data_IF_068989349466
#
_entry.id   IF_068989349466
#
_cell.length_a   1.000
_cell.length_b   1.000
_cell.length_c   1.000
_cell.angle_alpha   90.00
_cell.angle_beta   90.00
_cell.angle_gamma   90.00
#
_symmetry.space_group_name_H-M   'P 1'
#
loop_
_entity.id
_entity.type
_entity.pdbx_description
1 polymer ?
#
# COMPACT_ATOMS: atom_id res chain seq x y z
N UNK A 1 -14.27 -16.74 -2.13
CA UNK A 1 -14.29 -15.90 -1.73
C UNK A 1 -13.00 -14.72 -1.93
N UNK A 2 -12.31 -15.06 -1.68
CA UNK A 2 -10.58 -14.58 -1.74
C UNK A 2 -10.55 -14.23 -3.45
N UNK A 3 -10.88 -14.89 -4.78
CA UNK A 3 -10.34 -14.77 -5.51
C UNK A 3 -11.73 -13.72 -6.04
N UNK A 4 -12.37 -13.14 -5.63
CA UNK A 4 -13.48 -12.02 -5.94
C UNK A 4 -12.63 -11.22 -5.43
N UNK A 5 -12.14 -11.18 -4.56
CA UNK A 5 -11.57 -9.92 -3.98
C UNK A 5 -10.23 -9.69 -4.83
N UNK A 6 -9.16 -10.45 -4.91
CA UNK A 6 -7.80 -10.68 -5.88
C UNK A 6 -8.21 -10.12 -6.86
N UNK A 7 -9.18 -10.37 -7.74
CA UNK A 7 -9.73 -9.92 -9.43
C UNK A 7 -10.50 -8.71 -9.22
N UNK A 8 -11.38 -8.16 -8.15
CA UNK A 8 -11.50 -6.72 -8.27
C UNK A 8 -10.38 -6.13 -7.91
N UNK A 9 -9.49 -6.20 -6.75
CA UNK A 9 -7.79 -4.99 -6.84
C UNK A 9 -7.44 -5.34 -8.23
N UNK A 10 -6.50 -6.27 -8.88
CA UNK A 10 -6.46 -6.57 -9.98
C UNK A 10 -6.64 -5.35 -10.79
N UNK A 11 -7.96 -5.96 -11.22
CA UNK A 11 -9.02 -5.46 -12.37
C UNK A 11 -8.98 -3.61 -12.16
N UNK A 12 -9.34 -3.39 -10.55
CA UNK A 12 -9.54 -2.21 -10.72
C UNK A 12 -8.32 -1.17 -10.34
N UNK A 13 -7.06 -1.89 -10.38
CA UNK A 13 -5.98 -0.70 -10.62
C UNK A 13 -5.61 -0.79 -12.39
N UNK A 14 -5.96 -2.18 -13.06
CA UNK A 14 -5.37 -1.74 -14.27
C UNK A 14 -7.04 -1.01 -15.30
N UNK A 15 -7.97 -0.90 -14.62
CA UNK A 15 -8.74 -0.08 -15.44
C UNK A 15 -8.77 1.04 -15.19
N UNK A 16 -8.01 1.70 -13.76
CA UNK A 16 -8.12 2.71 -13.16
C UNK A 16 -6.66 3.57 -13.57
N UNK A 17 -5.46 2.93 -14.12
CA UNK A 17 -4.53 3.36 -15.18
C UNK A 17 -4.88 3.60 -16.57
N UNK A 18 -6.14 2.88 -16.99
CA UNK A 18 -6.61 3.43 -17.99
C UNK A 18 -7.36 4.93 -18.45
N UNK A 19 -7.99 5.08 -16.94
CA UNK A 19 -8.85 5.99 -17.02
C UNK A 19 -7.86 7.44 -17.30
N UNK A 20 -6.58 7.30 -17.40
CA UNK A 20 -5.72 8.76 -17.71
C UNK A 20 -6.20 9.25 -19.09
N UNK A 21 -6.18 8.23 -19.80
CA UNK A 21 -6.83 8.46 -21.12
C UNK A 21 -8.39 9.55 -21.59
N UNK A 22 -9.08 9.18 -20.08
CA UNK A 22 -10.19 10.34 -19.89
C UNK A 22 -9.82 11.46 -19.23
N UNK A 23 -9.06 11.29 -18.12
CA UNK A 23 -9.11 12.37 -17.40
C UNK A 23 -7.58 13.45 -17.46
N UNK A 24 -6.94 13.12 -18.56
CA UNK A 24 -5.84 13.89 -18.51
C UNK A 24 -6.10 15.19 -19.19
N UNK A 25 -7.72 15.43 -19.57
CA UNK A 25 -7.86 16.96 -19.88
C UNK A 25 -9.10 17.59 -18.58
N UNK A 26 -9.10 16.87 -17.20
CA UNK A 26 -10.30 17.07 -16.15
C UNK A 26 -8.83 16.83 -14.64
N UNK A 27 -8.30 17.57 -14.60
CA UNK A 27 -7.20 17.48 -13.40
C UNK A 27 -8.22 17.77 -12.27
N UNK A 28 -9.30 18.73 -12.05
CA UNK A 28 -10.06 18.85 -10.52
C UNK A 28 -10.68 17.83 -10.52
N UNK A 29 -11.25 16.63 -11.20
CA UNK A 29 -11.72 15.43 -11.06
C UNK A 29 -10.87 14.39 -10.68
N UNK A 30 -9.47 14.60 -11.05
CA UNK A 30 -8.13 13.70 -10.32
C UNK A 30 -7.83 13.90 -9.34
N UNK A 31 -7.67 15.49 -8.63
CA UNK A 31 -7.55 15.83 -7.57
C UNK A 31 -8.81 15.48 -6.39
N UNK A 32 -9.87 15.51 -6.85
CA UNK A 32 -11.29 15.34 -6.18
C UNK A 32 -11.10 13.93 -5.76
N UNK A 33 -10.74 12.48 -6.67
CA UNK A 33 -10.44 11.76 -6.56
C UNK A 33 -9.11 10.93 -5.53
N UNK A 34 -8.25 11.29 -5.98
CA UNK A 34 -6.78 11.35 -5.29
C UNK A 34 -7.12 12.16 -3.28
N UNK A 35 -7.92 13.12 -3.46
CA UNK A 35 -8.25 13.66 -1.89
C UNK A 35 -9.25 12.56 -0.81
N UNK A 36 -10.08 12.06 -2.30
CA UNK A 36 -11.49 11.33 -1.51
C UNK A 36 -10.67 9.87 -1.18
N UNK A 37 -10.00 9.18 -1.86
CA UNK A 37 -9.38 8.14 -1.67
C UNK A 37 -8.63 7.87 -0.55
N UNK A 38 -7.63 8.78 -0.78
CA UNK A 38 -6.87 9.69 0.55
C UNK A 38 -7.33 9.85 2.12
N UNK A 39 -8.59 10.40 2.12
CA UNK A 39 -9.45 10.49 3.22
C UNK A 39 -10.09 9.63 3.69
N UNK A 40 -10.75 9.04 2.18
CA UNK A 40 -11.35 7.22 2.84
C UNK A 40 -10.64 6.11 3.18
N UNK A 41 -9.53 5.69 2.84
CA UNK A 41 -8.46 5.48 3.41
C UNK A 41 -7.74 5.57 5.03
N UNK A 42 -7.96 6.89 5.19
CA UNK A 42 -7.12 7.05 6.54
C UNK A 42 -8.15 7.13 7.47
N UNK A 43 -9.66 7.06 6.74
CA UNK A 43 -10.69 6.71 7.82
C UNK A 43 -10.90 5.77 7.94
N UNK A 44 -10.49 4.59 7.56
CA UNK A 44 -10.49 2.73 7.43
C UNK A 44 -9.01 2.48 8.45
N UNK A 45 -7.88 3.12 8.26
CA UNK A 45 -6.70 3.20 9.64
C UNK A 45 -7.45 3.40 10.33
N UNK A 46 -7.87 4.88 10.68
CA UNK A 46 -8.35 5.03 12.96
C UNK A 46 -9.44 4.50 13.17
N UNK A 47 -10.53 4.36 12.30
CA UNK A 47 -11.70 3.60 12.67
C UNK A 47 -11.86 2.31 12.75
N UNK A 48 -11.26 1.45 11.83
CA UNK A 48 -11.36 0.05 12.04
C UNK A 48 -9.54 -0.80 11.90
N UNK A 49 -8.99 -0.23 11.70
CA UNK A 49 -7.46 -1.20 11.33
C UNK A 49 -6.52 -1.48 12.72
N UNK A 50 -6.61 0.39 13.07
CA UNK A 50 -6.04 0.65 14.73
C UNK A 50 -6.80 0.43 15.65
N UNK A 51 -7.84 0.22 16.07
CA UNK A 51 -8.58 0.21 16.79
C UNK A 51 -8.55 -1.76 16.84
N UNK A 52 -8.88 -2.48 16.08
CA UNK A 52 -8.95 -3.89 15.50
C UNK A 52 -7.03 -4.21 15.94
N UNK A 53 -5.97 -3.58 16.08
CA UNK A 53 -4.85 -3.79 15.80
C UNK A 53 -4.53 -3.95 17.72
N UNK A 54 -5.11 -2.76 18.19
CA UNK A 54 -4.93 -2.93 19.87
C UNK A 54 -6.01 -4.14 20.54
N UNK A 55 -7.27 -4.23 20.10
CA UNK A 55 -8.06 -5.41 20.99
C UNK A 55 -7.11 -6.90 20.79
N UNK A 56 -6.61 -7.04 19.36
CA UNK A 56 -5.34 -8.26 19.03
C UNK A 56 -4.76 -8.34 20.28
N UNK A 57 -4.05 -7.61 20.32
CA UNK A 57 -3.00 -7.07 21.52
C UNK A 57 -3.57 -7.49 23.08
N UNK A 58 -4.45 -6.92 23.18
CA UNK A 58 -5.01 -7.03 24.68
C UNK A 58 -5.58 -8.26 24.91
N UNK A 59 -5.77 -8.75 23.73
CA UNK A 59 -6.72 -10.58 23.83
C UNK A 59 -5.52 -11.42 24.24
N UNK A 60 -4.16 -11.03 23.24
CA UNK A 60 -3.14 -12.15 23.63
C UNK A 60 -2.54 -11.59 24.87
N UNK A 61 -2.88 -10.96 25.80
CA UNK A 61 -1.80 -10.97 27.23
C UNK A 61 -3.17 -11.21 27.99
N UNK A 62 -4.36 -11.23 28.21
CA UNK A 62 -5.49 -12.25 29.17
C UNK A 62 -5.53 -13.71 29.24
N UNK A 63 -5.05 -14.15 27.83
CA UNK A 63 -4.71 -15.68 27.97
C UNK A 63 -4.33 -16.45 28.78
N UNK A 64 -3.52 -16.20 29.50
CA UNK A 64 -2.46 -16.43 30.47
C UNK A 64 -2.36 -16.37 31.87
N UNK A 65 -3.83 -15.86 32.73
CA UNK A 65 -3.89 -16.03 34.21
C UNK A 65 -5.39 -16.59 34.56
N UNK A 66 -5.30 -17.89 35.14
CA UNK A 66 -6.15 -17.86 35.52
C UNK A 66 -5.07 -19.35 36.71
N UNK A 67 -4.09 -18.74 37.77
CA UNK A 67 -4.15 -18.96 39.21
C UNK A 67 -4.38 -17.57 39.98
N UNK A 68 -4.47 -17.67 40.97
CA UNK A 68 -4.59 -16.73 41.98
C UNK A 68 -3.27 -17.05 42.62
N UNK A 69 -2.29 -15.72 42.51
CA UNK A 69 -1.40 -15.36 43.60
C UNK A 69 -0.67 -13.99 43.10
N UNK A 70 -0.91 -13.05 43.98
CA UNK A 70 0.23 -11.79 44.06
C UNK A 70 1.38 -11.40 43.95
N UNK A 71 2.41 -11.34 42.66
CA UNK A 71 3.11 -11.24 42.65
C UNK A 71 3.34 -10.15 41.87
N UNK A 72 3.63 -9.00 42.02
CA UNK A 72 4.31 -7.60 41.36
C UNK A 72 5.32 -8.03 40.71
N UNK A 73 5.57 -9.08 39.74
CA UNK A 73 6.87 -9.67 38.80
C UNK A 73 6.69 -8.34 37.66
N UNK A 74 6.98 -7.02 37.84
CA UNK A 74 7.39 -6.32 36.58
C UNK A 74 8.54 -6.96 35.79
N UNK A 75 8.17 -7.90 35.11
CA UNK A 75 8.63 -8.07 33.55
C UNK A 75 8.77 -7.34 32.91
N UNK A 76 9.81 -6.30 32.38
CA UNK A 76 10.09 -5.33 31.73
C UNK A 76 11.05 -6.53 30.49
N UNK A 77 10.01 -7.39 30.24
CA UNK A 77 10.75 -7.81 28.71
C UNK A 77 10.52 -6.64 27.67
N UNK A 78 11.62 -6.24 27.48
CA UNK A 78 11.70 -4.93 26.01
C UNK A 78 10.37 -5.13 24.63
N UNK A 79 9.26 -5.21 25.13
CA UNK A 79 8.06 -5.04 23.90
C UNK A 79 7.73 -4.05 23.22
N UNK A 80 7.92 -3.93 22.21
CA UNK A 80 7.86 -2.72 21.30
C UNK A 80 6.70 -2.17 21.23
N UNK A 81 6.01 -1.26 21.62
CA UNK A 81 4.86 -0.33 21.57
C UNK A 81 4.43 -0.19 20.87
N UNK A 82 2.96 -0.67 20.37
CA UNK A 82 2.26 -0.94 18.63
C UNK A 82 2.84 0.68 17.73
N UNK A 83 3.02 1.86 18.47
CA UNK A 83 3.16 3.14 18.04
C UNK A 83 4.37 3.13 17.23
N UNK A 84 5.52 2.21 17.79
CA UNK A 84 6.43 2.03 16.88
C UNK A 84 6.65 1.64 15.66
N UNK A 85 5.51 0.83 15.80
CA UNK A 85 5.19 0.12 14.35
C UNK A 85 4.76 0.78 13.52
N UNK A 86 3.64 2.00 13.90
CA UNK A 86 3.08 2.66 13.27
C UNK A 86 4.12 3.76 12.72
N UNK A 87 5.45 4.24 13.29
CA UNK A 87 6.48 5.08 12.93
C UNK A 87 7.13 4.62 12.10
N UNK A 88 7.45 3.17 12.27
CA UNK A 88 8.44 2.63 11.42
C UNK A 88 7.70 2.83 9.78
N UNK A 89 6.72 2.27 9.84
CA UNK A 89 5.75 2.04 8.38
C UNK A 89 5.62 3.64 7.91
N UNK A 90 5.53 4.72 8.68
CA UNK A 90 5.52 5.84 7.78
C UNK A 90 6.95 6.49 7.61
N UNK A 91 7.84 6.08 8.33
CA UNK A 91 9.48 5.98 8.01
C UNK A 91 9.77 5.11 6.97
N UNK A 92 9.58 4.14 6.49
CA UNK A 92 9.62 2.88 5.30
C UNK A 92 9.12 3.89 4.15
N UNK A 93 7.52 4.61 4.36
CA UNK A 93 6.65 4.99 3.35
C UNK A 93 7.66 6.43 2.85
N UNK A 94 8.36 7.02 3.82
CA UNK A 94 8.71 8.14 3.73
C UNK A 94 10.40 7.97 2.63
N UNK A 95 10.95 7.19 3.41
CA UNK A 95 11.99 6.92 2.70
C UNK A 95 11.99 6.05 0.89
N UNK A 96 11.15 5.05 0.75
CA UNK A 96 10.66 5.20 -0.84
C UNK A 96 10.02 5.83 -1.38
N UNK A 97 9.47 7.38 -0.85
CA UNK A 97 8.81 8.36 -1.55
C UNK A 97 10.33 9.23 -1.66
N UNK A 98 11.05 9.52 -0.89
CA UNK A 98 12.69 9.91 -1.03
C UNK A 98 13.65 9.23 -2.07
N UNK A 99 13.32 7.94 -2.21
CA UNK A 99 14.05 7.31 -3.69
C UNK A 99 13.38 7.52 -4.62
N UNK A 100 12.06 7.60 -4.71
CA UNK A 100 11.42 7.49 -6.05
C UNK A 100 11.62 9.53 -6.31
N UNK A 101 11.48 10.28 -5.89
CA UNK A 101 11.38 11.90 -6.38
C UNK A 101 12.99 11.87 -6.30
N UNK A 102 13.93 11.41 -6.06
CA UNK A 102 15.10 11.68 -6.21
C UNK A 102 15.69 10.91 -7.61
N UNK A 103 14.89 10.27 -8.29
CA UNK A 103 14.90 9.92 -9.64
C UNK A 103 14.66 11.07 -10.83
N UNK A 104 13.41 12.14 -10.07
CA UNK A 104 12.65 12.94 -11.08
C UNK A 104 14.05 14.41 -11.13
N UNK A 105 14.58 14.51 -10.06
CA UNK A 105 15.21 15.65 -10.65
C UNK A 105 16.68 15.86 -11.90
N UNK A 106 16.66 14.36 -12.50
CA UNK A 106 17.34 14.37 -13.93
C UNK A 106 16.66 15.53 -15.14
N UNK A 107 17.34 16.17 -14.92
CA UNK A 107 16.81 17.41 -15.90
C UNK A 107 17.68 17.52 -16.96
N UNK A 108 16.67 16.76 -18.15
CA UNK A 108 17.79 16.90 -19.80
C UNK A 108 16.55 17.37 -20.65
N UNK A 109 16.61 18.01 -21.38
CA UNK A 109 16.27 18.86 -22.44
C UNK A 109 16.81 18.18 -23.33
N UNK A 110 15.59 16.85 -24.46
CA UNK A 110 16.06 16.68 -25.49
C UNK A 110 14.56 16.58 -26.08
N UNK A 111 14.29 16.98 -27.26
CA UNK A 111 13.23 16.78 -28.20
C UNK A 111 13.42 15.48 -29.59
N UNK A 112 13.87 14.60 -28.87
CA UNK A 112 13.96 13.20 -29.88
C UNK A 112 13.17 12.57 -29.22
N UNK A 113 12.57 12.12 -30.50
CA UNK A 113 11.49 10.34 -30.51
C UNK A 113 11.60 9.76 -30.00
N UNK A 114 13.26 9.45 -29.56
CA UNK A 114 13.45 8.29 -28.72
C UNK A 114 13.21 8.05 -27.64
N UNK A 115 13.33 7.25 -26.67
CA UNK A 115 12.92 6.51 -25.64
C UNK A 115 13.90 7.35 -24.23
N UNK A 116 13.63 8.17 -23.64
CA UNK A 116 13.94 8.96 -22.83
C UNK A 116 14.97 7.82 -21.86
N UNK A 117 15.83 7.53 -21.77
CA UNK A 117 16.30 6.76 -20.74
C UNK A 117 16.52 7.14 -19.32
N UNK A 118 16.60 8.41 -19.23
CA UNK A 118 16.43 8.72 -17.70
C UNK A 118 15.04 9.14 -17.04
N UNK A 119 13.71 9.42 -18.05
CA UNK A 119 12.79 9.26 -17.96
C UNK A 119 12.36 8.18 -17.96
N UNK A 120 12.96 7.23 -18.40
CA UNK A 120 12.22 5.85 -18.04
C UNK A 120 12.82 5.23 -16.81
N UNK A 121 14.09 5.35 -16.57
CA UNK A 121 14.60 4.93 -15.16
C UNK A 121 14.05 5.31 -14.22
N UNK A 122 12.91 6.81 -14.31
CA UNK A 122 12.80 7.27 -13.17
C UNK A 122 11.22 6.93 -12.98
N UNK A 123 10.71 6.55 -14.18
CA UNK A 123 9.37 5.78 -14.20
C UNK A 123 9.84 4.61 -13.70
N UNK A 124 10.72 3.69 -13.53
CA UNK A 124 10.99 2.51 -13.10
C UNK A 124 11.19 2.61 -11.30
N UNK A 125 11.98 3.50 -10.78
CA UNK A 125 11.82 4.15 -9.37
C UNK A 125 10.68 4.47 -8.99
N UNK A 126 9.52 5.25 -9.59
CA UNK A 126 7.87 5.74 -9.04
C UNK A 126 7.46 3.67 -8.88
N UNK A 127 7.72 2.96 -10.02
CA UNK A 127 7.36 1.80 -9.90
C UNK A 127 7.76 0.94 -9.22
N UNK A 128 8.90 0.62 -8.78
CA UNK A 128 9.80 -0.09 -7.69
C UNK A 128 9.30 0.18 -6.45
N UNK A 129 8.91 1.97 -5.94
CA UNK A 129 8.31 2.53 -4.63
C UNK A 129 6.72 2.22 -4.39
N UNK A 130 5.83 2.44 -5.56
CA UNK A 130 4.88 1.95 -5.17
C UNK A 130 4.51 0.75 -5.78
N UNK A 131 5.28 -0.06 -6.31
CA UNK A 131 4.96 -1.84 -5.99
C UNK A 131 5.33 -2.31 -4.94
N UNK A 132 6.27 -1.90 -4.49
CA UNK A 132 6.70 -2.08 -2.73
C UNK A 132 5.02 -1.72 -1.94
N UNK A 133 5.02 -0.20 -1.88
CA UNK A 133 3.41 -0.10 -1.34
C UNK A 133 1.91 -0.69 -1.28
N UNK A 134 1.98 -1.35 -2.58
CA UNK A 134 1.08 -2.15 -2.99
C UNK A 134 1.20 -3.25 -2.29
N UNK A 135 2.20 -4.05 -2.55
CA UNK A 135 2.53 -5.35 -1.83
C UNK A 135 2.69 -5.27 -0.42
N UNK A 136 2.73 -4.21 0.59
CA UNK A 136 2.15 -3.86 1.74
C UNK A 136 1.06 -3.61 2.08
N UNK A 137 0.08 -3.03 1.47
CA UNK A 137 -1.41 -2.56 1.49
C UNK A 137 -1.67 -4.30 1.61
N UNK A 138 -1.55 -5.00 0.04
CA UNK A 138 -1.97 -6.63 -0.03
C UNK A 138 -2.05 -7.32 0.60
N UNK A 139 -0.78 -7.22 1.44
CA UNK A 139 -0.55 -7.96 2.93
C UNK A 139 -1.14 -8.02 3.93
N UNK A 140 -1.74 -6.39 4.27
CA UNK A 140 -2.58 -6.43 5.18
C UNK A 140 -4.72 -6.45 4.93
N UNK A 141 -4.31 -6.94 3.61
CA UNK A 141 -5.96 -7.00 3.01
C UNK A 141 -6.53 -8.21 3.94
N UNK A 142 -5.83 -9.71 3.94
CA UNK A 142 -6.11 -10.71 4.80
C UNK A 142 -5.30 -10.78 6.16
N UNK A 143 -6.45 -10.74 7.00
CA UNK A 143 -6.30 -10.75 8.71
C UNK A 143 -6.87 -11.63 9.20
N UNK A 144 -5.99 -12.57 9.93
CA UNK A 144 -6.58 -13.64 10.53
C UNK A 144 -7.34 -14.89 9.22
N UNK A 145 -7.00 -15.48 8.47
CA UNK A 145 -7.53 -16.06 6.84
C UNK A 145 -8.82 -15.40 6.72
N UNK A 146 -9.38 -13.64 6.89
CA UNK A 146 -10.59 -13.18 6.17
C UNK A 146 -9.53 -12.23 5.79
N UNK A 147 -10.61 -11.83 4.24
CA UNK A 147 -10.29 -10.25 3.37
C UNK A 147 -10.98 -9.53 4.29
N UNK A 148 -10.53 -8.42 4.66
CA UNK A 148 -11.42 -7.06 5.17
C UNK A 148 -11.71 -6.19 4.04
N UNK A 149 -12.94 -6.77 3.17
CA UNK A 149 -13.46 -5.77 2.26
C UNK A 149 -13.93 -4.23 2.60
N UNK A 150 -13.76 -3.91 3.93
CA UNK A 150 -13.65 -1.86 4.27
C UNK A 150 -12.22 -1.63 4.05
N UNK A 151 -11.41 -2.57 3.96
CA UNK A 151 -9.84 -2.23 3.40
C UNK A 151 -9.50 -2.35 2.03
N UNK A 152 -9.98 -3.37 1.53
CA UNK A 152 -10.18 -3.60 -0.37
C UNK A 152 -10.57 -2.08 -0.98
N UNK A 153 -11.78 -1.97 -0.41
CA UNK A 153 -12.64 -0.59 -1.00
C UNK A 153 -11.50 0.72 -0.71
N UNK A 154 -11.11 0.65 0.33
CA UNK A 154 -10.16 2.18 0.79
C UNK A 154 -8.99 1.59 -0.53
N UNK A 155 -8.07 0.70 -0.58
CA UNK A 155 -7.01 0.22 -0.93
C UNK A 155 -7.60 0.51 -2.99
N UNK A 156 -8.89 0.07 -2.94
CA UNK A 156 -9.22 0.39 -4.69
C UNK A 156 -9.29 1.57 -5.01
N UNK A 157 -9.80 2.43 -4.14
CA UNK A 157 -10.33 3.85 -4.23
C UNK A 157 -8.70 4.58 -4.01
N UNK A 158 -7.92 4.40 -3.44
CA UNK A 158 -6.37 5.19 -3.17
C UNK A 158 -5.77 4.79 -4.15
N UNK A 159 -5.72 3.48 -5.40
CA UNK A 159 -4.97 2.92 -6.04
C UNK A 159 -5.78 3.68 -7.66
N UNK A 160 -6.58 4.09 -7.67
CA UNK A 160 -7.19 5.18 -8.70
C UNK A 160 -5.82 5.76 -9.13
N UNK A 161 -5.42 6.44 -8.64
CA UNK A 161 -4.61 8.02 -8.48
C UNK A 161 -3.23 7.72 -9.35
N UNK A 162 -3.06 6.66 -7.89
CA UNK A 162 -1.42 5.87 -8.02
C UNK A 162 -1.44 5.12 -9.61
N UNK A 163 -2.12 4.44 -10.20
CA UNK A 163 -2.39 3.40 -11.03
C UNK A 163 -1.85 4.60 -12.12
N UNK A 164 -2.99 5.79 -12.58
CA UNK A 164 -2.68 6.59 -13.16
C UNK A 164 -1.56 7.54 -13.43
N UNK A 165 -1.21 7.45 -12.34
CA UNK A 165 0.61 8.30 -12.13
C UNK A 165 1.87 7.20 -13.13
N UNK A 166 1.66 6.00 -12.69
CA UNK A 166 2.36 5.23 -13.12
C UNK A 166 2.37 4.98 -14.45
N UNK A 167 0.42 4.44 -15.05
CA UNK A 167 1.03 4.60 -16.37
C UNK A 167 0.95 6.23 -17.46
N UNK A 168 1.16 7.08 -16.51
CA UNK A 168 1.01 8.42 -16.94
C UNK A 168 2.70 8.94 -17.38
N UNK A 169 3.46 8.11 -16.26
CA UNK A 169 4.79 8.33 -15.75
C UNK A 169 5.70 7.51 -17.06
N UNK A 170 4.97 6.26 -17.69
CA UNK A 170 6.17 5.76 -18.66
C UNK A 170 5.37 6.22 -20.54
N UNK A 171 3.93 6.78 -20.14
CA UNK A 171 3.82 7.49 -21.29
C UNK A 171 4.50 8.86 -21.45
N UNK A 172 4.89 9.49 -20.69
CA UNK A 172 6.01 10.45 -20.46
C UNK A 172 7.49 10.18 -20.96
N UNK A 173 7.92 8.96 -20.60
CA UNK A 173 8.83 8.45 -21.13
C UNK A 173 9.17 7.77 -22.53
N UNK A 174 8.22 8.67 -23.20
CA UNK A 174 7.56 7.87 -24.58
C UNK A 174 7.55 6.26 -24.93
N UNK A 175 7.12 5.33 -23.75
CA UNK A 175 7.18 4.07 -23.96
C UNK A 175 5.39 4.19 -25.05
N UNK A 176 5.41 2.79 -25.58
CA UNK A 176 4.52 2.46 -26.18
C UNK A 176 3.34 1.99 -25.16
N UNK A 177 2.00 2.54 -25.53
CA UNK A 177 0.99 1.93 -24.62
C UNK A 177 0.92 0.42 -24.18
N UNK A 178 1.69 -0.22 -24.80
CA UNK A 178 1.63 -1.86 -24.66
C UNK A 178 2.71 -2.12 -23.38
N UNK A 179 4.32 -1.46 -23.46
CA UNK A 179 5.06 -0.99 -22.45
C UNK A 179 4.38 -0.69 -21.26
N UNK A 180 3.89 0.68 -21.44
CA UNK A 180 3.14 1.33 -19.98
C UNK A 180 2.06 0.38 -19.79
N UNK A 181 1.36 -0.47 -20.31
CA UNK A 181 0.32 -1.50 -19.46
C UNK A 181 0.77 -2.36 -18.75
N UNK A 182 2.30 -3.19 -19.46
CA UNK A 182 2.84 -4.06 -19.14
C UNK A 182 3.54 -3.55 -17.60
N UNK A 183 4.05 -2.34 -17.82
CA UNK A 183 4.64 -2.20 -16.25
C UNK A 183 3.43 -2.02 -15.41
N UNK A 184 1.56 -1.01 -15.49
CA UNK A 184 0.90 -1.01 -15.10
C UNK A 184 0.21 -2.45 -14.05
N UNK A 185 0.43 -3.23 -15.53
CA UNK A 185 -0.23 -4.65 -15.02
C UNK A 185 0.89 -5.52 -13.99
N UNK A 186 2.23 -4.88 -13.88
CA UNK A 186 3.43 -5.67 -13.01
C UNK A 186 2.89 -4.83 -11.54
N UNK A 187 2.86 -3.19 -11.63
CA UNK A 187 1.87 -2.84 -10.43
C UNK A 187 0.84 -3.93 -9.68
N UNK A 188 0.11 -3.54 -10.52
CA UNK A 188 -1.70 -4.17 -10.38
C UNK A 188 -1.51 -5.50 -9.47
N UNK A 189 -0.59 -6.67 -10.38
CA UNK A 189 -0.16 -8.00 -9.43
C UNK A 189 0.93 -8.15 -8.22
N UNK A 190 1.54 -6.93 -7.90
CA UNK A 190 1.97 -6.97 -6.30
C UNK A 190 0.92 -6.69 -5.59
N UNK A 191 -0.08 -6.00 -5.27
CA UNK A 191 -0.75 -5.84 -4.46
C UNK A 191 -1.80 -7.28 -3.93
N UNK A 192 -2.04 -8.17 -4.78
CA UNK A 192 -2.74 -9.56 -5.23
C UNK A 192 -1.13 -10.51 -4.36
N UNK A 193 -0.31 -10.15 -4.76
CA UNK A 193 0.94 -11.23 -4.34
C UNK A 193 1.13 -11.10 -2.89
N UNK A 194 0.78 -9.34 -2.43
CA UNK A 194 1.02 -9.11 -0.72
C UNK A 194 -0.48 -9.74 -0.45
N UNK A 195 -1.41 -9.73 -1.25
CA UNK A 195 -2.45 -10.46 -0.14
C UNK A 195 -2.11 -12.31 -0.03
N UNK A 196 -1.36 -12.45 -1.20
CA UNK A 196 -1.76 -14.08 -1.06
C UNK A 196 0.05 -14.58 -0.35
N UNK A 197 0.78 -13.90 -0.47
CA UNK A 197 2.06 -13.66 1.10
C UNK A 197 1.32 -13.66 2.61
N UNK A 198 0.37 -12.48 2.58
CA UNK A 198 -0.32 -12.97 4.01
C UNK A 198 -1.49 -13.96 4.45
N UNK A 199 -1.40 -14.30 3.41
CA UNK A 199 -2.56 -15.81 3.63
C UNK A 199 -2.04 -17.10 3.84
N UNK A 200 -0.57 -17.14 3.42
CA UNK A 200 0.01 -18.73 3.31
C UNK A 200 1.14 -18.45 4.47
N UNK A 201 1.41 -17.12 5.26
CA UNK A 201 2.80 -17.02 6.39
C UNK A 201 1.74 -17.13 7.41
N UNK A 202 2.01 -18.12 7.91
CA UNK A 202 1.33 -18.55 9.47
C UNK A 202 2.25 -17.30 10.87
N UNK A 203 3.25 -17.28 10.21
CA UNK A 203 4.05 -15.85 11.40
C UNK A 203 2.99 -14.39 10.71
N UNK A 204 2.54 -14.26 9.70
CA UNK A 204 1.82 -13.04 9.60
C UNK A 204 0.20 -13.08 10.82
N UNK A 205 0.28 -14.54 11.30
CA UNK A 205 -1.22 -14.84 12.48
C UNK A 205 -0.80 -14.17 13.73
N UNK A 206 0.39 -14.65 13.64
CA UNK A 206 1.31 -14.10 15.04
C UNK A 206 1.75 -12.88 15.49
N UNK A 207 1.99 -12.00 14.60
CA UNK A 207 2.44 -10.49 14.60
C UNK A 207 1.25 -9.52 14.02
N UNK A 208 0.53 -10.10 14.02
CA UNK A 208 -1.09 -9.44 13.09
C UNK A 208 -1.18 -8.19 13.73
N UNK A 209 -1.41 -7.81 15.37
CA UNK A 209 -1.16 -6.62 15.70
C UNK A 209 -0.34 -5.91 15.08
N UNK A 210 1.24 -6.25 15.52
CA UNK A 210 2.31 -4.95 14.65
C UNK A 210 2.22 -5.09 13.28
N UNK A 211 2.14 -6.42 12.38
CA UNK A 211 1.67 -5.58 10.96
C UNK A 211 0.50 -4.69 10.53
N UNK A 212 -0.18 -4.56 11.26
CA UNK A 212 -1.73 -3.85 11.11
C UNK A 212 -1.02 -2.81 11.50
N UNK A 213 -0.26 -2.17 12.35
CA UNK A 213 -0.04 -1.11 13.10
C UNK A 213 1.13 -0.44 12.25
N UNK A 214 1.93 -1.34 11.49
CA UNK A 214 3.47 -1.03 10.13
C UNK A 214 2.55 -0.60 9.23
N UNK A 215 1.41 -0.93 8.75
CA UNK A 215 0.56 -0.62 7.51
C UNK A 215 0.03 0.47 7.63
N UNK A 216 -1.00 0.64 8.75
CA UNK A 216 -1.30 2.16 8.99
C UNK A 216 -0.34 2.77 8.92
N UNK A 217 1.55 2.65 9.38
CA UNK A 217 2.16 3.54 8.97
C UNK A 217 2.24 4.19 7.59
N UNK A 218 2.03 3.38 6.79
CA UNK A 218 2.29 3.26 5.99
C UNK A 218 1.33 4.23 4.73
N UNK A 219 0.32 3.45 5.05
CA UNK A 219 -0.82 4.44 4.53
C UNK A 219 -1.30 5.79 5.06
N UNK A 220 -0.55 6.43 6.41
CA UNK A 220 -0.90 7.59 6.51
C UNK A 220 0.09 8.71 5.85
N UNK A 221 1.05 8.12 5.10
CA UNK A 221 1.94 8.77 4.30
C UNK A 221 1.32 9.41 3.25
#
# INVERSE_FOLDING_TARGET
MYILGYSILFLASLVSGLLIFVFEKKPKILDFISVFGGAFLMAVCFVHLLPEAFTLSSDSVCSHSHSHEHVHEHNHGFSFPLGAFVLLGFLLQLILELISKGAEHGHLHNEDRTVNHSAYLSSLMILLGVSIHAFLEGFALVTNGKMNYSLLIGVVLHNIPISMVVMGSFLKAVCSKFVSLFHLAVFAIMGVVGSLVGLHFDFVTHYTPQIMCFVVGILLH
#
